data_IF_772041335441
#
_entry.id   IF_772041335441
#
_cell.length_a   1.000
_cell.length_b   1.000
_cell.length_c   1.000
_cell.angle_alpha   90.00
_cell.angle_beta   90.00
_cell.angle_gamma   90.00
#
_symmetry.space_group_name_H-M   'P 1'
#
loop_
_entity.id
_entity.type
_entity.pdbx_description
1 polymer ?
#
# COMPACT_ATOMS: atom_id res chain seq x y z
N UNK A 1 30.35 7.33 -4.60
CA UNK A 1 29.87 7.66 -6.30
C UNK A 1 28.56 7.51 -6.26
N UNK A 2 28.05 6.80 -5.59
CA UNK A 2 25.98 7.02 -6.38
C UNK A 2 25.86 8.62 -5.22
N UNK A 3 26.40 9.01 -4.53
CA UNK A 3 25.92 11.20 -3.99
C UNK A 3 25.91 11.63 -5.12
N UNK A 4 27.79 11.58 -5.42
CA UNK A 4 27.70 12.64 -6.83
C UNK A 4 27.52 12.46 -7.95
N UNK A 5 26.80 11.02 -8.19
CA UNK A 5 25.90 10.83 -9.57
C UNK A 5 24.29 11.58 -9.06
N UNK A 6 24.08 11.30 -8.49
CA UNK A 6 22.41 11.79 -7.50
C UNK A 6 22.58 13.48 -7.68
N UNK A 7 23.46 13.98 -7.00
CA UNK A 7 23.64 15.46 -6.96
C UNK A 7 24.07 16.01 -8.79
N UNK A 8 24.70 15.26 -9.59
CA UNK A 8 25.06 15.73 -10.63
C UNK A 8 23.81 15.50 -11.85
N UNK A 9 23.16 14.23 -11.37
CA UNK A 9 21.81 14.04 -12.09
C UNK A 9 20.50 15.04 -11.80
N UNK A 10 20.98 15.29 -10.74
CA UNK A 10 19.51 16.20 -10.18
C UNK A 10 18.60 15.08 -9.12
N UNK A 11 18.72 13.75 -8.83
CA UNK A 11 17.88 12.62 -8.58
C UNK A 11 17.31 12.70 -7.42
N UNK A 12 17.40 13.78 -6.77
CA UNK A 12 16.56 14.00 -5.20
C UNK A 12 16.90 12.97 -4.62
N UNK A 13 18.19 11.93 -4.10
CA UNK A 13 18.33 11.11 -3.44
C UNK A 13 18.04 9.90 -3.65
N UNK A 14 17.35 9.64 -5.07
CA UNK A 14 16.97 8.09 -5.36
C UNK A 14 18.16 7.38 -5.94
N UNK A 15 19.14 7.91 -6.25
CA UNK A 15 20.70 7.36 -7.08
C UNK A 15 21.30 6.66 -5.49
N UNK A 16 21.20 7.27 -4.27
CA UNK A 16 21.30 7.23 -3.30
C UNK A 16 20.69 5.60 -2.26
N UNK A 17 19.32 6.36 -2.62
CA UNK A 17 18.36 5.10 -2.19
C UNK A 17 18.58 3.67 -2.97
N UNK A 18 18.90 3.75 -4.30
CA UNK A 18 19.17 2.49 -5.24
C UNK A 18 20.02 1.77 -5.12
N UNK A 19 21.20 2.62 -4.77
CA UNK A 19 22.55 2.17 -4.05
C UNK A 19 22.79 1.79 -2.62
N UNK A 20 22.00 1.94 -1.99
CA UNK A 20 21.79 1.36 -0.47
C UNK A 20 21.82 -0.06 -0.50
N UNK A 21 22.34 -1.43 0.16
CA UNK A 21 21.89 -2.34 0.07
C UNK A 21 20.96 -2.89 0.90
N UNK A 22 20.49 -3.59 1.23
CA UNK A 22 19.35 -4.30 2.01
C UNK A 22 19.50 -4.02 3.52
N UNK A 23 19.15 -3.78 4.03
CA UNK A 23 19.45 -3.61 5.71
C UNK A 23 18.87 -5.39 5.73
N UNK A 24 19.79 -5.95 5.75
CA UNK A 24 19.96 -7.83 6.08
C UNK A 24 20.70 -8.16 7.79
N UNK A 25 19.89 -8.72 8.79
CA UNK A 25 21.30 -9.21 9.94
C UNK A 25 22.35 -10.18 9.39
N UNK A 26 23.37 -9.67 10.00
CA UNK A 26 24.42 -11.09 9.93
C UNK A 26 25.08 -11.51 8.31
N UNK A 27 24.41 -12.71 8.31
CA UNK A 27 24.98 -13.20 6.73
C UNK A 27 23.83 -13.38 5.93
N UNK A 28 22.34 -13.08 6.05
CA UNK A 28 21.41 -13.04 5.51
C UNK A 28 21.78 -12.67 3.99
N UNK A 29 22.20 -11.99 3.02
CA UNK A 29 22.70 -11.81 2.27
C UNK A 29 22.93 -12.95 1.16
N UNK A 30 23.90 -13.93 2.13
CA UNK A 30 25.34 -14.66 1.73
C UNK A 30 24.01 -16.04 2.04
N UNK A 31 23.24 -16.26 3.08
CA UNK A 31 22.19 -17.06 2.80
C UNK A 31 21.16 -17.20 1.99
N UNK A 32 20.49 -16.45 1.50
CA UNK A 32 19.59 -15.98 0.48
C UNK A 32 20.36 -16.75 -0.97
N UNK A 33 21.36 -16.07 -0.92
CA UNK A 33 22.39 -16.24 -2.48
C UNK A 33 22.44 -18.17 -2.32
N UNK A 34 23.14 -18.66 -1.07
CA UNK A 34 23.51 -20.23 -1.28
C UNK A 34 21.71 -20.71 -1.11
N UNK A 35 20.73 -20.50 -0.91
CA UNK A 35 19.45 -21.26 -1.07
C UNK A 35 19.32 -20.52 -2.29
N UNK A 36 19.53 -19.78 -2.78
CA UNK A 36 19.29 -19.67 -4.43
C UNK A 36 20.16 -20.64 -5.20
N UNK A 37 20.97 -21.40 -4.83
CA UNK A 37 21.95 -22.26 -5.56
C UNK A 37 21.67 -24.04 -5.13
N UNK A 38 20.86 -23.91 -3.93
CA UNK A 38 20.80 -25.19 -3.13
C UNK A 38 19.48 -24.91 -2.21
N UNK A 39 18.01 -24.87 -3.14
CA UNK A 39 17.10 -24.70 -2.53
C UNK A 39 16.21 -25.56 -1.55
N UNK A 40 16.91 -26.89 -2.17
CA UNK A 40 16.54 -27.76 -0.97
C UNK A 40 17.06 -28.34 0.12
N UNK A 41 18.36 -26.74 0.31
CA UNK A 41 19.03 -26.79 1.55
C UNK A 41 18.56 -25.38 2.00
N UNK A 42 17.28 -25.15 2.09
CA UNK A 42 17.13 -23.64 2.78
C UNK A 42 16.51 -24.18 3.99
N UNK A 43 16.74 -23.15 5.01
CA UNK A 43 16.41 -23.32 6.08
C UNK A 43 15.23 -22.35 7.22
N UNK A 44 15.09 -22.34 8.46
CA UNK A 44 14.16 -21.16 9.19
C UNK A 44 14.97 -19.87 8.91
N UNK A 45 15.93 -19.73 9.27
CA UNK A 45 17.09 -18.45 9.17
C UNK A 45 17.03 -17.73 7.52
N UNK A 46 16.43 -19.04 6.57
CA UNK A 46 16.59 -18.23 5.42
C UNK A 46 15.46 -17.88 4.64
N UNK A 47 14.43 -18.32 5.72
CA UNK A 47 12.92 -17.64 5.55
C UNK A 47 12.95 -16.22 6.53
N UNK A 48 13.70 -16.01 7.64
CA UNK A 48 13.85 -15.02 8.20
C UNK A 48 14.20 -13.24 7.41
N UNK A 49 15.75 -14.39 6.70
CA UNK A 49 16.11 -13.46 5.90
C UNK A 49 15.44 -12.72 4.92
N UNK A 50 14.85 -13.42 4.25
CA UNK A 50 13.56 -13.50 2.94
C UNK A 50 12.63 -12.30 3.56
N UNK A 51 11.93 -12.58 4.81
CA UNK A 51 11.27 -11.49 5.57
C UNK A 51 12.07 -9.94 5.85
N UNK A 52 13.12 -10.09 6.55
CA UNK A 52 13.40 -9.03 6.55
C UNK A 52 13.60 -8.19 5.16
N UNK A 53 14.01 -8.96 4.04
CA UNK A 53 14.38 -8.67 2.72
C UNK A 53 13.13 -7.61 2.17
N UNK A 54 11.94 -8.96 2.57
CA UNK A 54 10.63 -7.95 2.17
C UNK A 54 10.21 -6.51 2.95
N UNK A 55 10.66 -6.63 4.54
CA UNK A 55 10.54 -5.26 5.10
C UNK A 55 11.62 -4.50 4.31
N UNK A 56 12.41 -4.74 4.02
CA UNK A 56 13.41 -3.51 3.32
C UNK A 56 13.36 -3.08 2.13
N UNK A 57 12.53 -3.65 1.25
CA UNK A 57 11.75 -3.85 -0.13
C UNK A 57 10.49 -2.72 0.19
N UNK A 58 9.51 -2.71 1.15
CA UNK A 58 8.48 -2.05 1.62
C UNK A 58 8.84 -0.52 1.77
N UNK A 59 9.89 -0.63 2.58
CA UNK A 59 10.39 0.71 2.55
C UNK A 59 11.22 2.11 2.04
N UNK A 60 12.05 0.48 0.80
CA UNK A 60 12.25 1.20 -0.11
C UNK A 60 11.47 1.58 -1.59
N UNK A 61 10.01 1.58 -1.44
CA UNK A 61 9.02 1.56 -2.12
C UNK A 61 8.77 3.14 -1.85
N UNK A 62 8.45 3.34 -0.66
CA UNK A 62 7.93 5.27 0.01
C UNK A 62 8.83 5.70 -0.28
N UNK A 63 10.27 5.02 -0.93
CA UNK A 63 11.42 6.42 -1.20
C UNK A 63 11.45 6.51 -2.32
N UNK A 64 11.38 5.18 -3.47
CA UNK A 64 11.81 5.17 -4.79
C UNK A 64 10.34 4.99 -5.82
N UNK A 65 9.06 4.83 -5.23
CA UNK A 65 8.51 4.67 -5.92
C UNK A 65 7.88 3.26 -6.46
N UNK A 66 6.61 2.87 -6.40
CA UNK A 66 6.39 1.29 -7.13
C UNK A 66 7.00 1.08 -8.23
N UNK A 67 6.84 1.46 -9.23
CA UNK A 67 7.89 0.88 -10.09
C UNK A 67 9.28 0.77 -10.60
N UNK A 68 9.72 1.57 -9.42
CA UNK A 68 10.99 1.44 -9.42
C UNK A 68 11.56 -0.01 -8.65
N UNK A 69 10.74 -0.44 -7.81
CA UNK A 69 11.13 -1.73 -7.04
C UNK A 69 10.59 -2.94 -7.69
N UNK A 70 9.83 -2.64 -8.84
CA UNK A 70 8.86 -3.75 -9.14
C UNK A 70 9.61 -4.77 -10.27
N UNK A 71 10.59 -4.38 -10.37
CA UNK A 71 11.82 -5.38 -11.29
C UNK A 71 12.38 -6.40 -10.24
N UNK A 72 13.29 -5.90 -8.71
CA UNK A 72 13.71 -6.23 -8.24
C UNK A 72 12.80 -7.20 -7.07
N UNK A 73 11.40 -6.84 -6.70
CA UNK A 73 10.66 -7.44 -6.08
C UNK A 73 10.16 -9.18 -6.81
N UNK A 74 9.88 -9.05 -8.38
CA UNK A 74 9.73 -9.72 -9.53
C UNK A 74 10.77 -11.15 -9.23
N UNK A 75 11.67 -10.57 -9.02
CA UNK A 75 13.36 -11.67 -8.63
C UNK A 75 12.90 -12.32 -7.96
N UNK A 76 12.73 -11.39 -6.81
CA UNK A 76 12.47 -11.86 -5.28
C UNK A 76 11.63 -12.93 -5.49
N UNK A 77 10.16 -12.87 -5.76
CA UNK A 77 9.17 -13.75 -5.75
C UNK A 77 9.68 -14.84 -6.44
N UNK A 78 10.17 -14.72 -7.66
CA UNK A 78 10.27 -15.87 -8.40
C UNK A 78 11.58 -16.95 -7.68
N UNK A 79 12.47 -16.55 -6.77
CA UNK A 79 13.18 -16.85 -5.92
C UNK A 79 12.36 -17.84 -4.91
N UNK A 80 11.57 -16.69 -3.78
CA UNK A 80 10.92 -17.54 -3.43
C UNK A 80 9.57 -18.64 -3.72
N UNK A 81 9.08 -18.28 -4.55
CA UNK A 81 7.88 -19.30 -4.91
C UNK A 81 9.00 -20.83 -5.44
N UNK A 82 10.15 -20.46 -6.11
CA UNK A 82 10.50 -21.57 -6.34
C UNK A 82 11.31 -22.29 -5.22
N UNK A 83 11.70 -21.59 -4.04
CA UNK A 83 12.07 -22.42 -2.55
C UNK A 83 10.44 -22.90 -1.71
N UNK A 84 9.86 -22.42 -1.95
CA UNK A 84 8.16 -22.78 -1.17
C UNK A 84 8.13 -24.48 -2.27
N UNK A 85 8.69 -24.44 -3.76
CA UNK A 85 7.74 -25.62 -4.26
C UNK A 85 8.88 -26.73 -3.81
N UNK A 86 9.93 -26.36 -3.69
CA UNK A 86 11.36 -27.13 -3.22
C UNK A 86 11.62 -27.39 -1.58
N UNK A 87 10.32 -26.99 -0.93
CA UNK A 87 10.34 -27.23 0.32
C UNK A 87 9.50 -28.21 1.07
N UNK A 88 9.88 -29.19 2.22
CA UNK A 88 9.38 -30.38 2.18
C UNK A 88 8.64 -30.09 3.82
N UNK A 89 7.95 -30.43 4.25
CA UNK A 89 7.84 -30.96 5.84
C UNK A 89 7.25 -29.41 6.18
N UNK A 90 7.24 -28.99 7.57
CA UNK A 90 7.20 -27.75 8.50
C UNK A 90 7.66 -26.21 7.64
N UNK A 91 9.06 -26.52 6.72
CA UNK A 91 9.82 -25.53 6.37
C UNK A 91 8.42 -24.94 4.97
N UNK A 92 7.83 -25.56 4.48
CA UNK A 92 7.13 -25.64 2.90
C UNK A 92 5.58 -24.45 4.01
N UNK A 93 5.43 -24.47 5.33
CA UNK A 93 4.46 -24.16 5.61
C UNK A 93 4.97 -22.23 5.40
N UNK A 94 5.95 -22.33 6.16
CA UNK A 94 6.89 -20.96 6.36
C UNK A 94 7.48 -20.32 5.07
N UNK A 95 7.71 -21.18 4.35
CA UNK A 95 8.06 -20.77 2.77
C UNK A 95 7.07 -20.24 2.23
N UNK A 96 5.58 -20.81 2.24
CA UNK A 96 4.68 -20.47 1.38
C UNK A 96 4.28 -19.60 2.12
N UNK A 97 4.45 -19.40 3.24
CA UNK A 97 3.57 -17.86 3.86
C UNK A 97 4.45 -16.62 3.42
N UNK A 98 5.48 -17.31 3.76
CA UNK A 98 6.69 -15.73 2.85
C UNK A 98 6.30 -15.58 1.65
N UNK A 99 5.98 -16.58 0.86
CA UNK A 99 5.77 -16.14 -1.02
C UNK A 99 4.06 -15.18 -0.31
N UNK A 100 3.50 -16.21 -0.12
CA UNK A 100 2.31 -15.16 -0.28
C UNK A 100 1.87 -13.59 0.56
N UNK A 101 2.99 -13.82 1.42
CA UNK A 101 3.54 -11.64 1.69
C UNK A 101 4.21 -11.18 0.50
N UNK A 102 5.24 -11.78 -0.47
CA UNK A 102 5.39 -10.93 -1.48
C UNK A 102 4.95 -11.19 -2.71
N UNK A 103 3.83 -11.89 -2.94
CA UNK A 103 2.93 -11.39 -3.80
C UNK A 103 1.80 -10.80 -3.29
N UNK A 104 1.71 -10.36 -1.91
CA UNK A 104 0.26 -9.48 -1.77
C UNK A 104 1.21 -8.12 -1.42
N UNK A 105 2.62 -8.00 -1.69
CA UNK A 105 3.41 -6.79 -2.13
C UNK A 105 3.35 -6.64 -3.22
N UNK A 106 3.49 -7.16 -4.01
CA UNK A 106 3.53 -6.98 -5.65
C UNK A 106 2.02 -6.89 -6.31
N UNK A 107 1.00 -7.44 -5.22
CA UNK A 107 0.02 -7.14 -5.80
C UNK A 107 -0.39 -5.77 -5.42
N UNK A 108 0.11 -4.44 -4.42
CA UNK A 108 0.09 -3.47 -3.91
C UNK A 108 0.82 -2.98 -4.78
N UNK A 109 2.03 -3.06 -5.13
CA UNK A 109 2.87 -2.45 -6.28
C UNK A 109 2.16 -2.01 -7.71
N UNK A 110 1.23 -3.36 -8.04
CA UNK A 110 0.55 -3.18 -9.21
C UNK A 110 -0.46 -2.20 -8.65
N UNK A 111 -0.92 -1.74 -8.10
CA UNK A 111 -2.03 -0.61 -7.72
C UNK A 111 -1.55 0.46 -7.87
N UNK A 112 -0.55 0.68 -6.97
CA UNK A 112 0.18 1.95 -7.02
C UNK A 112 1.04 2.23 -8.18
N UNK A 113 1.12 1.35 -9.16
CA UNK A 113 1.75 1.66 -10.28
C UNK A 113 0.39 1.79 -11.10
N UNK A 114 -0.60 1.77 -11.00
CA UNK A 114 -1.75 1.41 -12.22
C UNK A 114 -1.77 0.34 -13.18
N UNK A 115 -1.20 -0.80 -12.58
CA UNK A 115 -0.50 -2.06 -13.35
C UNK A 115 -1.67 -2.85 -12.68
N UNK A 116 -3.02 -2.86 -12.89
CA UNK A 116 -3.90 -3.82 -12.90
C UNK A 116 -4.13 -5.28 -13.18
N UNK A 117 -3.44 -5.47 -14.07
CA UNK A 117 -3.39 -6.74 -14.32
C UNK A 117 -2.33 -7.48 -14.01
N UNK A 118 -0.46 -6.64 -13.57
CA UNK A 118 0.10 -7.14 -12.17
C UNK A 118 -1.04 -7.51 -11.12
N UNK A 119 -1.44 -6.42 -10.82
CA UNK A 119 -2.01 -6.55 -9.67
C UNK A 119 -2.84 -7.42 -9.15
N UNK A 120 -3.47 -7.69 -10.08
CA UNK A 120 -4.31 -9.39 -10.30
C UNK A 120 -3.65 -10.89 -10.52
N UNK A 121 -3.01 -10.71 -11.13
CA UNK A 121 -2.30 -11.65 -10.98
C UNK A 121 -1.61 -12.33 -9.42
N UNK A 122 -0.91 -10.91 -9.38
CA UNK A 122 -0.11 -11.33 -7.86
C UNK A 122 -1.30 -11.87 -6.98
N UNK A 123 -1.74 -10.82 -6.54
CA UNK A 123 -3.30 -11.25 -5.56
C UNK A 123 -3.95 -12.21 -5.52
N UNK A 124 -4.16 -12.85 -6.93
CA UNK A 124 -4.60 -14.01 -7.06
C UNK A 124 -4.18 -15.00 -6.42
N UNK A 125 -2.14 -15.23 -6.67
CA UNK A 125 -1.75 -16.27 -6.16
C UNK A 125 -1.00 -15.54 -4.75
N UNK A 126 -1.07 -14.55 -3.95
CA UNK A 126 -0.69 -14.31 -2.80
C UNK A 126 -2.36 -14.74 -1.79
N UNK A 127 -3.65 -15.05 -2.58
CA UNK A 127 -4.99 -15.60 -2.07
C UNK A 127 -4.43 -17.14 -1.86
N UNK A 128 -4.43 -18.44 -3.17
CA UNK A 128 -3.79 -19.35 -3.25
C UNK A 128 -2.59 -19.83 -2.22
N UNK A 129 -1.46 -18.89 -1.96
CA UNK A 129 -0.55 -19.41 -0.81
C UNK A 129 -1.35 -18.71 0.62
N UNK A 130 -2.13 -17.61 0.60
CA UNK A 130 -2.24 -17.55 2.13
C UNK A 130 -3.42 -18.79 2.46
N UNK A 131 -4.13 -19.05 1.52
CA UNK A 131 -5.06 -20.37 2.12
C UNK A 131 -4.39 -21.65 2.35
N UNK A 132 -2.88 -21.76 1.72
CA UNK A 132 -2.10 -22.86 1.64
C UNK A 132 -1.47 -23.22 3.38
N UNK A 133 -1.39 -22.00 3.29
CA UNK A 133 -0.11 -21.47 5.00
C UNK A 133 -1.62 -21.46 6.02
N UNK A 134 -2.65 -21.68 5.92
CA UNK A 134 -3.91 -21.10 6.74
C UNK A 134 -3.56 -20.09 7.56
N UNK A 135 -3.23 -18.82 7.05
CA UNK A 135 -2.87 -17.36 7.60
C UNK A 135 -3.91 -16.87 6.92
N UNK A 136 -5.47 -16.56 8.02
CA UNK A 136 -6.10 -16.13 7.65
C UNK A 136 -6.10 -14.96 7.63
N UNK A 137 -5.69 -14.16 8.48
CA UNK A 137 -5.04 -12.20 8.78
C UNK A 137 -4.56 -11.70 7.07
N UNK A 138 -3.89 -12.91 6.66
CA UNK A 138 -3.05 -12.71 5.98
C UNK A 138 -4.46 -12.77 4.31
N UNK A 139 -5.00 -13.66 4.52
CA UNK A 139 -6.09 -13.65 3.90
C UNK A 139 -6.90 -12.44 3.55
N UNK A 140 -7.45 -12.17 4.75
CA UNK A 140 -8.23 -10.78 4.63
C UNK A 140 -7.25 -9.61 4.33
N UNK A 141 -6.16 -9.18 4.38
CA UNK A 141 -5.22 -8.32 3.91
C UNK A 141 -5.03 -8.59 2.25
N UNK A 142 -5.16 -9.23 1.69
CA UNK A 142 -5.18 -9.89 0.48
C UNK A 142 -6.73 -9.44 -0.56
N UNK A 143 -7.83 -10.05 0.04
CA UNK A 143 -8.98 -9.91 -0.23
C UNK A 143 -9.21 -8.20 -0.03
N UNK A 144 -9.02 -7.79 1.12
CA UNK A 144 -9.12 -5.80 1.04
C UNK A 144 -8.22 -5.04 -0.04
N UNK A 145 -7.16 -5.40 -0.41
CA UNK A 145 -6.37 -5.32 -1.67
C UNK A 145 -7.19 -5.51 -3.09
N UNK A 146 -7.60 -6.75 -3.03
CA UNK A 146 -8.48 -6.88 -4.29
C UNK A 146 -9.90 -6.20 -4.36
N UNK A 147 -10.10 -5.54 -3.46
CA UNK A 147 -11.39 -5.00 -2.90
C UNK A 147 -10.85 -3.53 -3.23
N UNK A 148 -9.87 -2.65 -3.32
CA UNK A 148 -9.55 -1.29 -3.58
C UNK A 148 -8.85 -1.70 -4.59
N UNK A 149 -8.48 -2.63 -6.03
CA UNK A 149 -8.22 -2.62 -7.06
C UNK A 149 -10.09 -2.67 -7.94
N UNK A 150 -10.80 -3.32 -7.57
CA UNK A 150 -12.10 -3.74 -8.00
C UNK A 150 -12.69 -2.21 -8.14
N UNK A 151 -12.60 -1.32 -7.10
CA UNK A 151 -12.68 0.55 -7.11
C UNK A 151 -12.16 1.00 -7.97
N UNK A 152 -11.03 1.20 -8.28
CA UNK A 152 -10.50 1.49 -8.98
C UNK A 152 -10.59 1.21 -10.35
N UNK A 153 -11.39 -0.18 -10.93
CA UNK A 153 -11.69 -0.23 -11.92
C UNK A 153 -13.10 -0.27 -12.60
N UNK A 154 -14.09 0.29 -11.17
CA UNK A 154 -15.05 0.72 -11.04
C UNK A 154 -16.43 -0.14 -11.41
N UNK A 155 -15.52 -1.75 -10.30
CA UNK A 155 -16.99 -2.95 -10.24
C UNK A 155 -17.23 -2.61 -8.51
N UNK A 156 -18.19 -1.50 -7.97
CA UNK A 156 -18.55 -1.25 -7.13
C UNK A 156 -19.46 -2.54 -6.45
N UNK A 157 -19.78 -3.50 -6.91
CA UNK A 157 -20.33 -5.03 -6.91
C UNK A 157 -19.05 -5.76 -5.90
N UNK A 158 -18.19 -5.86 -6.63
CA UNK A 158 -16.91 -6.55 -6.07
C UNK A 158 -16.37 -5.72 -4.86
N UNK A 159 -15.87 -4.65 -5.19
CA UNK A 159 -15.30 -3.24 -4.01
C UNK A 159 -16.31 -3.63 -2.59
N UNK A 160 -17.52 -3.81 -2.58
CA UNK A 160 -18.29 -3.88 -1.64
C UNK A 160 -18.68 -5.79 -1.23
N UNK A 161 -18.31 -6.07 -2.11
CA UNK A 161 -18.71 -7.68 -1.18
C UNK A 161 -17.51 -8.32 -0.96
N UNK A 162 -15.97 -7.74 -1.66
CA UNK A 162 -15.30 -8.15 -0.96
C UNK A 162 -14.97 -7.55 -0.11
N UNK A 163 -14.69 -6.51 -0.07
CA UNK A 163 -14.32 -5.54 1.10
C UNK A 163 -15.11 -6.21 2.42
N UNK A 164 -16.44 -6.82 2.35
CA UNK A 164 -16.80 -7.29 3.17
C UNK A 164 -16.47 -8.97 3.94
N UNK A 165 -16.36 -9.44 2.56
CA UNK A 165 -15.34 -10.80 2.85
C UNK A 165 -13.95 -10.53 3.53
N UNK A 166 -13.46 -9.48 3.53
CA UNK A 166 -12.33 -9.71 4.14
C UNK A 166 -12.50 -9.30 5.73
N UNK A 167 -13.33 -8.50 6.47
CA UNK A 167 -13.95 -7.76 7.32
C UNK A 167 -14.56 -9.02 8.34
N UNK A 168 -14.63 -10.50 7.61
CA UNK A 168 -14.77 -11.67 8.67
C UNK A 168 -13.54 -12.67 8.71
N UNK A 169 -12.76 -12.30 8.02
CA UNK A 169 -11.49 -13.16 8.69
C UNK A 169 -11.05 -12.89 9.65
N UNK A 170 -10.61 -13.92 10.65
CA UNK A 170 -10.18 -13.46 11.78
C UNK A 170 -8.88 -13.13 11.89
N UNK A 171 -8.76 -12.73 13.05
CA UNK A 171 -7.24 -12.62 13.26
C UNK A 171 -6.53 -11.29 12.94
N UNK A 172 -7.21 -10.48 11.60
CA UNK A 172 -7.36 -9.22 11.19
C UNK A 172 -6.70 -8.30 12.30
N UNK A 173 -5.36 -7.54 11.85
CA UNK A 173 -5.13 -6.11 12.60
C UNK A 173 -6.27 -5.22 12.88
N UNK A 174 -6.38 -4.48 13.93
CA UNK A 174 -6.65 -3.36 14.30
C UNK A 174 -6.85 -2.19 13.32
N UNK A 175 -5.66 -2.29 12.21
CA UNK A 175 -5.36 -1.12 11.66
C UNK A 175 -5.82 -1.82 10.36
N UNK A 176 -5.45 -2.54 9.70
CA UNK A 176 -6.74 -3.37 8.82
C UNK A 176 -8.02 -3.27 9.11
N UNK A 177 -8.43 -3.51 9.88
CA UNK A 177 -9.98 -3.35 10.50
C UNK A 177 -10.96 -2.12 10.31
N UNK A 178 -9.94 -1.37 10.54
CA UNK A 178 -9.98 -0.11 10.44
C UNK A 178 -9.78 0.66 8.99
N UNK A 179 -9.06 0.63 8.40
CA UNK A 179 -9.14 0.80 6.87
C UNK A 179 -9.94 0.46 6.13
N UNK A 180 -10.38 -0.83 6.48
CA UNK A 180 -11.30 -1.72 5.83
C UNK A 180 -12.63 -1.02 5.55
N UNK A 181 -13.13 -0.37 7.14
CA UNK A 181 -14.40 -0.06 7.36
C UNK A 181 -14.07 1.65 6.89
N UNK A 182 -13.40 2.42 6.60
CA UNK A 182 -13.33 3.43 5.70
C UNK A 182 -13.81 3.14 4.31
N UNK A 183 -13.23 1.99 3.73
CA UNK A 183 -12.99 1.79 2.20
C UNK A 183 -14.79 1.36 2.08
N UNK A 184 -15.27 0.47 3.53
CA UNK A 184 -16.44 0.52 2.75
C UNK A 184 -17.77 1.32 3.00
N UNK A 185 -17.19 2.62 3.53
CA UNK A 185 -17.99 3.71 3.79
C UNK A 185 -17.93 4.18 2.29
N UNK A 186 -16.83 4.81 1.91
CA UNK A 186 -16.81 5.38 0.78
C UNK A 186 -17.57 4.16 -0.31
N UNK A 187 -17.15 2.76 -0.18
CA UNK A 187 -18.11 1.85 -1.38
C UNK A 187 -19.90 1.97 -1.15
N UNK A 188 -20.12 2.30 0.12
CA UNK A 188 -21.52 2.37 0.13
C UNK A 188 -22.08 3.86 -0.46
N UNK A 189 -21.06 5.01 -0.38
CA UNK A 189 -21.50 6.28 -1.17
C UNK A 189 -21.61 6.09 -2.42
N UNK A 190 -20.57 5.37 -3.49
CA UNK A 190 -20.57 4.76 -4.47
C UNK A 190 -21.64 4.00 -4.93
N UNK A 191 -22.40 3.05 -4.19
CA UNK A 191 -23.69 2.05 -4.05
C UNK A 191 -24.54 3.01 -3.89
N UNK A 192 -24.78 4.59 -3.70
CA UNK A 192 -25.92 5.31 -3.18
C UNK A 192 -26.28 5.32 -1.77
N UNK A 193 -25.70 4.31 -0.93
CA UNK A 193 -26.60 3.79 0.95
C UNK A 193 -25.82 4.98 1.47
N UNK A 194 -26.39 6.46 1.24
CA UNK A 194 -25.35 7.09 2.32
C UNK A 194 -25.91 6.67 3.84
N UNK A 195 -26.89 6.28 3.92
CA UNK A 195 -27.31 6.13 5.54
C UNK A 195 -26.31 4.96 6.01
N UNK A 196 -25.89 3.74 4.76
CA UNK A 196 -24.67 2.73 5.40
C UNK A 196 -23.38 3.75 5.08
N UNK A 197 -22.92 4.07 4.29
CA UNK A 197 -22.23 4.92 4.16
C UNK A 197 -21.40 5.97 5.62
N UNK A 198 -22.87 6.49 6.09
CA UNK A 198 -22.35 7.12 7.65
C UNK A 198 -22.45 6.38 8.52
N UNK A 199 -22.63 5.62 8.68
CA UNK A 199 -23.08 4.05 9.66
C UNK A 199 -21.45 3.65 9.74
N UNK A 200 -20.50 3.36 8.42
CA UNK A 200 -19.76 2.99 8.56
C UNK A 200 -18.43 3.37 8.71
N UNK A 201 -18.48 4.79 8.07
CA UNK A 201 -17.62 5.63 8.64
C UNK A 201 -17.30 5.99 9.86
N UNK A 202 -18.32 6.06 11.09
CA UNK A 202 -18.09 6.75 12.42
C UNK A 202 -17.73 4.66 12.62
N UNK A 203 -18.02 3.65 12.10
CA UNK A 203 -17.71 2.36 13.12
C UNK A 203 -15.74 2.25 12.39
N UNK A 204 -15.63 2.98 11.21
CA UNK A 204 -13.72 3.09 10.78
C UNK A 204 -13.45 3.87 11.80
N UNK A 205 -14.04 5.57 12.46
CA UNK A 205 -13.21 6.13 13.49
C UNK A 205 -12.78 5.85 14.64
N UNK A 206 -14.12 4.71 15.20
CA UNK A 206 -13.02 3.70 16.54
C UNK A 206 -13.02 3.29 16.12
N UNK A 207 -12.81 2.19 14.83
CA UNK A 207 -11.58 1.29 14.95
C UNK A 207 -10.20 2.30 14.65
N UNK A 208 -10.35 2.84 14.25
CA UNK A 208 -8.70 3.82 14.11
C UNK A 208 -8.36 4.12 15.44
N UNK A 209 -9.00 4.97 16.24
CA UNK A 209 -9.03 4.67 17.65
C UNK A 209 -7.98 3.85 18.50
N UNK A 210 -9.08 2.56 18.02
CA UNK A 210 -8.98 1.39 19.15
C UNK A 210 -7.62 0.86 18.20
N UNK A 211 -7.17 1.19 17.30
CA UNK A 211 -5.79 0.74 16.03
C UNK A 211 -4.55 1.32 16.80
N UNK A 212 -5.19 2.63 17.36
CA UNK A 212 -3.53 3.84 17.89
C UNK A 212 -3.62 3.32 18.97
N UNK A 213 -4.36 2.28 19.97
CA UNK A 213 -4.35 1.98 21.38
C UNK A 213 -3.82 0.65 21.22
N UNK A 214 -3.49 0.39 20.48
CA UNK A 214 -3.05 -1.65 19.96
C UNK A 214 -1.68 -1.54 20.38
N UNK A 215 -1.16 -1.81 21.96
CA UNK A 215 0.17 -1.93 22.19
C UNK A 215 0.66 -3.57 22.06
N UNK A 216 -0.15 -4.51 21.20
CA UNK A 216 0.45 -5.50 20.53
C UNK A 216 1.44 -5.46 19.11
N UNK A 217 1.70 -6.72 18.99
CA UNK A 217 2.76 -7.08 17.61
C UNK A 217 1.69 -6.70 16.54
N UNK A 218 2.18 -5.96 15.22
CA UNK A 218 1.51 -5.77 14.17
C UNK A 218 1.84 -6.51 12.95
N UNK A 219 1.05 -6.93 12.08
CA UNK A 219 1.49 -7.72 10.92
C UNK A 219 2.70 -6.89 10.07
N UNK A 220 3.90 -7.13 10.07
CA UNK A 220 5.25 -6.28 8.96
C UNK A 220 4.27 -5.64 8.05
N UNK A 221 3.18 -5.72 7.61
CA UNK A 221 2.87 -5.23 6.00
C UNK A 221 2.07 -3.95 6.41
N UNK A 222 1.81 -3.94 8.16
CA UNK A 222 0.69 -2.41 8.20
C UNK A 222 1.90 -1.42 8.77
N UNK A 223 2.75 -1.35 9.07
CA UNK A 223 3.67 -0.59 9.52
C UNK A 223 3.43 1.06 9.97
N UNK A 224 2.52 1.20 8.39
CA UNK A 224 2.61 2.68 8.03
C UNK A 224 1.20 2.87 8.58
N UNK A 225 0.44 2.13 9.36
CA UNK A 225 -0.93 2.54 9.90
C UNK A 225 -1.09 2.85 11.30
N UNK A 226 -0.57 4.70 11.54
CA UNK A 226 -0.47 5.67 12.09
C UNK A 226 -1.10 6.32 12.25
N UNK A 227 -1.16 7.21 12.95
CA UNK A 227 -2.44 9.01 13.20
C UNK A 227 -2.66 9.35 12.00
N UNK A 228 -1.22 9.71 10.98
CA UNK A 228 -1.43 10.49 9.83
C UNK A 228 -2.32 9.78 8.99
N UNK A 229 -1.77 8.26 8.56
CA UNK A 229 -3.03 7.59 7.65
C UNK A 229 -4.26 8.03 8.16
N UNK A 230 -4.72 7.28 9.22
CA UNK A 230 -6.09 7.40 9.53
C UNK A 230 -6.31 8.60 9.46
N UNK A 231 -5.95 9.70 9.41
CA UNK A 231 -6.26 11.19 9.58
C UNK A 231 -6.65 11.20 7.88
N UNK A 232 -5.49 10.57 6.92
CA UNK A 232 -5.82 10.87 5.66
C UNK A 232 -7.19 9.81 5.35
N UNK A 233 -7.36 8.53 5.49
CA UNK A 233 -8.56 7.91 5.79
C UNK A 233 -9.98 8.47 5.43
N UNK A 234 -10.22 9.12 6.86
CA UNK A 234 -10.98 10.12 7.54
C UNK A 234 -11.60 10.66 6.64
N UNK A 235 -10.18 11.92 5.98
CA UNK A 235 -10.47 12.82 5.20
C UNK A 235 -11.03 12.50 3.93
N UNK A 236 -10.65 11.56 3.49
CA UNK A 236 -10.98 10.43 1.77
C UNK A 236 -12.25 10.27 2.03
N UNK A 237 -12.95 9.91 2.96
CA UNK A 237 -14.05 9.38 3.34
C UNK A 237 -15.11 10.56 3.46
N UNK A 238 -14.38 11.37 4.58
CA UNK A 238 -15.56 13.13 4.40
C UNK A 238 -15.50 13.34 3.49
N UNK A 239 -14.85 13.47 2.27
CA UNK A 239 -14.87 14.06 0.80
C UNK A 239 -15.95 13.47 0.02
N UNK A 240 -15.76 12.29 0.27
CA UNK A 240 -16.75 11.65 -0.55
C UNK A 240 -18.61 11.84 -0.02
N UNK A 241 -18.57 11.93 1.54
CA UNK A 241 -19.88 12.27 1.92
C UNK A 241 -20.17 13.26 2.10
N UNK A 242 -19.57 14.75 1.18
CA UNK A 242 -19.86 16.12 0.57
C UNK A 242 -19.31 16.85 2.02
N UNK A 243 -18.60 16.24 2.42
CA UNK A 243 -18.14 17.28 4.15
C UNK A 243 -16.82 17.64 3.52
N UNK A 244 -16.99 18.67 2.82
CA UNK A 244 -16.21 18.96 1.98
C UNK A 244 -15.24 19.64 3.15
N UNK A 245 -15.21 20.60 3.86
CA UNK A 245 -14.30 21.70 4.95
C UNK A 245 -13.66 20.68 5.94
N UNK A 246 -14.38 19.56 6.41
CA UNK A 246 -13.72 18.60 6.99
C UNK A 246 -12.77 17.57 6.22
N UNK A 247 -12.96 17.46 5.28
CA UNK A 247 -12.01 16.82 4.44
C UNK A 247 -10.69 17.14 4.04
N UNK A 248 -10.85 19.22 3.70
CA UNK A 248 -9.59 19.58 3.86
C UNK A 248 -8.61 19.62 5.48
N UNK A 249 -9.41 19.73 5.90
CA UNK A 249 -8.95 19.61 7.67
C UNK A 249 -8.01 18.38 7.85
N UNK A 250 -9.02 17.17 7.69
CA UNK A 250 -8.41 16.16 7.99
C UNK A 250 -6.98 15.56 6.87
N UNK A 251 -7.07 15.86 5.62
CA UNK A 251 -6.40 15.69 5.04
C UNK A 251 -5.15 16.55 4.44
N UNK A 252 -5.10 17.35 5.12
CA UNK A 252 -4.11 18.68 5.39
C UNK A 252 -3.28 18.24 6.69
N UNK A 253 -3.56 17.30 7.92
CA UNK A 253 -3.50 17.32 9.11
C UNK A 253 -2.69 15.68 8.96
N UNK A 254 -3.26 14.93 8.12
CA UNK A 254 -2.70 13.68 7.74
C UNK A 254 -1.33 13.71 6.60
N UNK A 255 -1.29 14.95 5.86
CA UNK A 255 -0.56 14.96 4.94
C UNK A 255 1.07 15.37 5.87
N UNK A 256 0.31 16.77 6.34
CA UNK A 256 1.51 17.37 7.26
C UNK A 256 1.89 16.25 8.39
N UNK A 257 1.22 15.44 8.79
CA UNK A 257 1.68 14.11 9.84
C UNK A 257 2.54 13.17 9.70
N UNK A 258 2.61 13.07 8.11
CA UNK A 258 3.53 11.90 7.46
C UNK A 258 5.31 12.20 7.80
N UNK A 259 6.16 11.35 7.73
CA UNK A 259 7.35 11.19 7.55
C UNK A 259 8.06 11.38 6.57
N UNK A 260 9.18 11.92 6.68
CA UNK A 260 10.02 12.59 5.04
C UNK A 260 10.05 11.76 4.07
N UNK A 261 9.94 10.30 4.38
CA UNK A 261 9.84 8.77 3.08
C UNK A 261 8.73 9.02 2.41
N UNK A 262 7.60 8.80 3.91
CA UNK A 262 5.75 8.61 2.86
C UNK A 262 5.54 9.78 2.42
N UNK A 263 6.21 11.08 2.72
CA UNK A 263 5.55 12.51 1.80
C UNK A 263 5.99 12.71 0.79
N UNK A 264 6.94 11.27 0.26
CA UNK A 264 7.05 11.93 -1.39
C UNK A 264 6.46 10.15 -2.48
N UNK A 265 5.95 9.74 -0.93
CA UNK A 265 5.82 8.16 -1.74
C UNK A 265 4.38 8.46 -2.74
N UNK A 266 4.42 7.32 -3.40
CA UNK A 266 2.95 7.65 -4.41
C UNK A 266 1.52 7.35 -4.31
N UNK A 267 1.52 6.55 -3.26
CA UNK A 267 -0.02 6.32 -2.59
C UNK A 267 -0.40 8.03 -1.62
N UNK A 268 0.46 8.48 -1.12
CA UNK A 268 0.51 9.88 -0.82
C UNK A 268 -0.25 10.77 -1.74
N UNK A 269 0.24 10.83 -2.95
CA UNK A 269 0.16 11.56 -4.21
C UNK A 269 -1.20 11.06 -5.07
N UNK A 270 -2.00 10.01 -4.01
CA UNK A 270 -3.22 10.01 -4.59
C UNK A 270 -4.21 10.94 -3.23
N UNK A 271 -3.98 11.24 -2.00
CA UNK A 271 -4.27 11.88 -1.31
C UNK A 271 -4.46 13.33 -1.30
N UNK A 272 -3.26 13.74 -1.52
CA UNK A 272 -3.14 14.92 -2.58
C UNK A 272 -3.79 15.53 -3.36
N UNK A 273 -4.22 14.34 -4.48
CA UNK A 273 -5.40 15.01 -5.47
C UNK A 273 -6.92 15.00 -4.72
N UNK A 274 -7.32 14.43 -3.40
CA UNK A 274 -8.49 14.26 -3.18
C UNK A 274 -8.53 15.95 -1.72
N UNK A 275 -7.32 15.85 -1.98
CA UNK A 275 -7.50 17.28 -0.83
C UNK A 275 -7.70 18.48 -1.96
N UNK A 276 -6.64 18.48 -3.07
CA UNK A 276 -6.83 19.34 -4.49
C UNK A 276 -8.35 19.57 -4.42
N UNK A 277 -8.95 18.37 -4.98
CA UNK A 277 -10.53 18.64 -5.13
C UNK A 277 -11.45 18.87 -4.07
N UNK A 278 -11.26 18.49 -2.76
CA UNK A 278 -12.01 18.82 -1.25
C UNK A 278 -11.82 20.62 -1.58
N UNK A 279 -10.32 21.07 -1.83
CA UNK A 279 -10.51 22.86 -2.21
C UNK A 279 -10.97 23.15 -2.73
N UNK A 280 -11.00 22.75 -4.16
CA UNK A 280 -11.68 22.96 -4.96
C UNK A 280 -13.44 23.04 -4.99
N UNK A 281 -13.57 22.07 -4.17
CA UNK A 281 -15.11 21.95 -3.58
C UNK A 281 -15.52 23.04 -2.76
N UNK A 282 -15.03 23.72 -1.93
CA UNK A 282 -15.33 24.76 -0.97
C UNK A 282 -14.72 25.86 -1.88
N UNK A 283 -13.94 26.03 -3.01
CA UNK A 283 -13.53 27.09 -3.27
C UNK A 283 -11.96 27.66 -3.07
N UNK A 284 -11.19 26.92 -2.78
CA UNK A 284 -9.99 26.98 -2.37
C UNK A 284 -8.94 27.22 -3.39
N UNK A 285 -9.29 27.71 -4.46
CA UNK A 285 -8.32 27.69 -5.61
C UNK A 285 -7.03 27.58 -5.66
N UNK A 286 -6.15 28.43 -4.58
CA UNK A 286 -5.02 28.85 -4.62
C UNK A 286 -4.72 27.53 -4.22
N UNK A 287 -5.05 27.12 -2.81
CA UNK A 287 -4.77 25.83 -2.13
C UNK A 287 -4.71 24.55 -3.09
N UNK A 288 -5.90 24.51 -4.11
CA UNK A 288 -5.89 23.23 -4.88
C UNK A 288 -4.35 23.92 -6.08
N UNK A 289 -4.41 24.37 -6.33
CA UNK A 289 -3.50 24.76 -7.42
C UNK A 289 -1.78 24.34 -6.66
N UNK A 290 -1.79 24.52 -5.74
CA UNK A 290 -0.79 24.16 -4.61
C UNK A 290 -0.57 22.33 -4.69
N UNK A 291 -1.55 21.54 -4.46
CA UNK A 291 -1.97 20.64 -3.95
C UNK A 291 -1.86 19.49 -5.76
N UNK A 292 -2.08 20.75 -6.65
CA UNK A 292 -2.15 19.86 -7.94
C UNK A 292 -0.39 19.78 -8.15
N UNK A 293 0.42 20.97 -8.32
CA UNK A 293 2.17 21.22 -8.07
C UNK A 293 2.54 20.20 -7.43
N UNK A 294 2.26 19.97 -5.85
CA UNK A 294 2.44 19.05 -5.31
C UNK A 294 2.70 17.55 -5.91
N UNK A 295 1.24 16.97 -6.37
CA UNK A 295 1.14 15.90 -6.77
C UNK A 295 2.22 15.50 -8.16
N UNK A 296 2.30 16.24 -9.12
CA UNK A 296 3.04 16.67 -9.95
C UNK A 296 4.64 16.49 -9.77
N UNK A 297 5.03 16.89 -8.95
CA UNK A 297 6.19 16.83 -8.35
C UNK A 297 6.14 15.30 -7.66
N UNK A 298 5.66 14.81 -6.92
CA UNK A 298 5.70 12.81 -6.62
C UNK A 298 5.51 12.37 -8.05
N UNK A 299 4.54 12.89 -8.57
CA UNK A 299 4.49 12.32 -9.84
C UNK A 299 5.81 11.81 -10.63
N UNK A 300 6.24 12.89 -11.38
CA UNK A 300 7.67 13.26 -11.47
C UNK A 300 8.97 12.70 -10.99
N UNK A 301 8.74 12.47 -9.70
CA UNK A 301 9.64 12.03 -8.94
C UNK A 301 9.51 10.30 -8.70
N UNK A 302 8.89 9.52 -9.01
CA UNK A 302 8.37 8.57 -9.10
C UNK A 302 8.09 7.52 -10.19
N UNK A 303 7.89 8.69 -11.47
CA UNK A 303 7.34 8.05 -12.55
C UNK A 303 6.19 7.50 -12.95
N UNK A 304 5.27 8.12 -11.89
CA UNK A 304 3.89 7.32 -11.76
C UNK A 304 3.06 8.11 -12.90
N UNK A 305 2.63 7.07 -13.69
CA UNK A 305 1.44 7.24 -15.00
C UNK A 305 0.32 7.00 -14.27
N UNK A 306 -0.06 6.45 -13.11
CA UNK A 306 -1.33 6.73 -12.42
C UNK A 306 -1.33 8.39 -11.83
N UNK A 307 -0.43 8.49 -11.29
CA UNK A 307 -0.91 9.98 -10.53
C UNK A 307 -1.22 11.16 -11.48
N UNK A 308 0.01 10.80 -12.74
CA UNK A 308 0.12 12.04 -14.03
C UNK A 308 -1.35 12.19 -14.62
N UNK A 309 -2.12 10.71 -14.57
CA UNK A 309 -3.98 10.78 -14.70
C UNK A 309 -4.75 11.64 -13.73
N UNK A 310 -4.33 10.98 -12.82
CA UNK A 310 -5.36 12.01 -11.45
C UNK A 310 -5.17 13.66 -11.53
N UNK A 311 -4.06 13.76 -11.91
CA UNK A 311 -3.88 15.43 -12.22
C UNK A 311 -4.17 15.47 -12.68
N UNK A 312 -4.31 14.95 -13.89
CA UNK A 312 -5.13 15.86 -15.63
C UNK A 312 -6.42 16.09 -15.01
N UNK A 313 -7.05 14.87 -14.71
CA UNK A 313 -8.74 15.47 -14.14
C UNK A 313 -8.63 16.26 -13.04
N UNK A 314 -8.14 16.31 -11.97
CA UNK A 314 -8.05 17.29 -11.26
C UNK A 314 -8.03 18.66 -11.66
N UNK A 315 -7.04 19.23 -12.82
CA UNK A 315 -6.35 20.22 -13.27
C UNK A 315 -7.58 20.55 -14.53
N UNK A 316 -8.19 19.79 -14.75
CA UNK A 316 -9.82 19.89 -15.92
C UNK A 316 -10.72 20.78 -15.04
N UNK A 317 -10.84 20.02 -13.58
CA UNK A 317 -11.89 20.40 -12.62
C UNK A 317 -11.73 21.69 -12.18
N UNK A 318 -10.33 22.57 -12.35
CA UNK A 318 -9.82 24.09 -12.18
C UNK A 318 -10.61 24.84 -12.61
N UNK A 319 -10.48 24.56 -14.14
CA UNK A 319 -10.52 25.54 -15.81
C UNK A 319 -12.06 25.41 -15.78
N UNK A 320 -12.99 24.74 -14.80
CA UNK A 320 -14.31 25.27 -14.81
C UNK A 320 -14.99 26.13 -13.74
#
# INVERSE_FOLDING_TARGET
MARRLDEVLGAGGLLVALARPPELPDDGADRIAFAARHPTRSDPATVDALADLLASQRRLEDVLGAAAVMPAVKANLDLVGHLASEAQDDLRGRLVYQAAQWAQFAGWLGIAAGDHAWSRHWLNQALEWSVESGRDALVGTVLSFRADLAGQSGDIGALLGVTRAALTKPGMSPGQLAYDHFQLARAYVLAGDLQAAISAAVAAEDRATAALEFGGEMPPWDYYRDRAFFDLEAGATRSVLGEHERAVELLTAGLDGLDADSASADWTGTYVCQLASAQLAIGERDGAAQSVERVRSIAARNRSGRLSALVRNVSASMDR
#
